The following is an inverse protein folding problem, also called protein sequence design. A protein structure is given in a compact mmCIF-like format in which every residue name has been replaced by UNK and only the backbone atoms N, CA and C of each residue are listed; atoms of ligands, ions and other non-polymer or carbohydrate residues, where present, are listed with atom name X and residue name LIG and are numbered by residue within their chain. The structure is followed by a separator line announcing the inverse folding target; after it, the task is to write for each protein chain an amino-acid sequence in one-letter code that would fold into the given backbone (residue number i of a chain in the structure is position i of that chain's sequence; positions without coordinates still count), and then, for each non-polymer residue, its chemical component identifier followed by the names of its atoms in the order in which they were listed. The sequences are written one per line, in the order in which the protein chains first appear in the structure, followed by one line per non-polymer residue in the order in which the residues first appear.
data_IF_025088581995
#
_entry.id   IF_025088581995
#
_cell.length_a   1.000
_cell.length_b   1.000
_cell.length_c   1.000
_cell.angle_alpha   90.00
_cell.angle_beta   90.00
_cell.angle_gamma   90.00
#
_symmetry.space_group_name_H-M   'P 1'
#
loop_
_entity.id
_entity.type
_entity.pdbx_description
1 polymer ?
#
# COMPACT_ATOMS: atom_id res chain seq x y z
N UNK A 1 0.38 -5.67 6.47
CA UNK A 1 -0.06 -6.49 5.49
C UNK A 1 -0.48 -5.85 3.85
N UNK A 2 0.27 -6.93 3.43
CA UNK A 2 0.26 -5.98 1.99
C UNK A 2 0.13 -7.50 0.63
N UNK A 3 -1.08 -7.34 0.11
CA UNK A 3 -1.19 -8.43 -1.01
C UNK A 3 -1.03 -8.55 -2.47
N UNK A 4 -0.15 -8.88 -2.95
CA UNK A 4 0.72 -9.11 -3.91
C UNK A 4 -0.13 -9.39 -5.14
N UNK A 5 -0.93 -9.30 -5.63
CA UNK A 5 -2.34 -9.20 -6.47
C UNK A 5 -2.46 -7.66 -7.61
N UNK A 6 -2.52 -7.21 -8.26
CA UNK A 6 -2.85 -6.10 -9.29
C UNK A 6 -4.42 -6.23 -9.04
N UNK A 7 -5.23 -4.55 -8.85
CA UNK A 7 -6.34 -4.49 -8.85
C UNK A 7 -7.31 -5.04 -9.55
N UNK A 8 -8.83 -5.26 -9.05
CA UNK A 8 -9.34 -6.27 -9.72
C UNK A 8 -9.33 -7.53 -9.99
N UNK A 9 -8.17 -8.33 -9.08
CA UNK A 9 -7.97 -9.60 -9.07
C UNK A 9 -8.92 -10.08 -8.21
N UNK A 10 -9.34 -11.16 -8.80
CA UNK A 10 -10.07 -11.86 -6.94
C UNK A 10 -9.36 -12.62 -6.36
N UNK A 11 -9.81 -12.45 -4.91
CA UNK A 11 -9.10 -13.29 -3.80
C UNK A 11 -8.69 -14.96 -3.97
N UNK A 12 -7.99 -14.81 -4.16
CA UNK A 12 -7.07 -16.36 -4.57
C UNK A 12 -7.50 -17.26 -2.41
N UNK A 13 -7.32 -18.53 -2.78
CA UNK A 13 -7.80 -19.24 -1.54
C UNK A 13 -6.44 -18.59 -0.64
N UNK A 14 -5.42 -19.24 -1.63
CA UNK A 14 -3.89 -18.94 -1.14
C UNK A 14 -2.97 -17.36 -1.98
N UNK A 15 -3.33 -16.23 -1.10
CA UNK A 15 -2.97 -14.91 -1.90
C UNK A 15 -1.58 -14.82 -1.13
N UNK A 16 -0.68 -14.25 -2.41
CA UNK A 16 0.88 -13.89 -1.85
C UNK A 16 0.50 -12.61 -1.10
N UNK A 17 0.94 -12.60 0.02
CA UNK A 17 1.34 -11.61 1.05
C UNK A 17 2.54 -11.06 1.66
N UNK A 18 2.88 -10.20 1.54
CA UNK A 18 4.03 -9.51 1.85
C UNK A 18 3.70 -8.76 3.46
N UNK A 19 4.51 -9.56 4.45
CA UNK A 19 4.45 -9.17 5.72
C UNK A 19 5.49 -7.94 6.04
N UNK A 20 5.22 -6.79 6.54
CA UNK A 20 6.21 -5.64 6.76
C UNK A 20 5.96 -5.41 8.25
N UNK A 21 7.14 -5.12 8.80
CA UNK A 21 7.75 -4.48 10.22
C UNK A 21 7.39 -3.04 10.30
N UNK A 22 7.07 -2.79 11.12
CA UNK A 22 6.74 -1.39 11.40
C UNK A 22 8.12 -0.13 11.45
N UNK A 23 9.18 -1.03 11.48
CA UNK A 23 10.57 -0.24 11.29
C UNK A 23 10.92 -0.25 9.39
N UNK A 24 9.95 -0.61 8.30
CA UNK A 24 10.33 -1.45 7.37
C UNK A 24 8.91 -0.09 6.70
N UNK A 25 8.33 0.78 7.63
CA UNK A 25 7.68 2.11 6.95
C UNK A 25 8.03 3.14 7.81
N UNK A 26 8.08 4.12 6.79
CA UNK A 26 8.29 5.42 6.99
C UNK A 26 6.93 6.34 6.52
N UNK A 27 6.84 7.48 7.11
CA UNK A 27 5.82 8.49 6.40
C UNK A 27 6.38 9.31 5.43
N UNK A 28 5.33 10.20 4.57
CA UNK A 28 5.92 10.64 3.47
C UNK A 28 6.42 12.25 4.52
N UNK A 29 6.49 12.20 5.15
CA UNK A 29 7.13 13.51 6.08
C UNK A 29 8.43 13.69 6.11
N UNK A 30 8.89 12.25 6.30
CA UNK A 30 10.64 12.01 6.06
C UNK A 30 11.16 11.87 4.73
N UNK A 31 12.53 11.85 4.73
CA UNK A 31 12.97 12.01 2.91
C UNK A 31 13.05 10.12 3.12
N UNK A 32 12.43 9.82 1.92
CA UNK A 32 12.70 8.52 1.62
C UNK A 32 14.45 8.19 1.05
N UNK A 33 15.08 7.21 1.22
CA UNK A 33 16.49 6.88 1.39
C UNK A 33 16.82 5.70 0.31
N UNK A 34 17.19 5.27 -0.58
CA UNK A 34 16.98 4.33 -1.14
C UNK A 34 18.46 3.48 -0.66
N UNK A 35 18.69 2.45 -0.22
CA UNK A 35 19.37 1.45 0.48
C UNK A 35 20.88 1.44 -0.79
N UNK A 36 20.42 1.43 -1.67
CA UNK A 36 21.90 1.30 -3.04
C UNK A 36 21.55 2.68 -4.06
N UNK A 37 22.21 3.64 -4.28
CA UNK A 37 21.67 4.57 -5.61
C UNK A 37 22.48 3.87 -6.70
N UNK A 38 23.29 2.85 -7.04
CA UNK A 38 23.70 2.27 -8.32
C UNK A 38 22.78 1.19 -8.60
N UNK A 39 21.61 0.74 -7.78
CA UNK A 39 20.46 -0.10 -8.06
C UNK A 39 19.24 0.63 -8.48
N UNK A 40 18.66 -0.04 -9.37
CA UNK A 40 17.10 0.38 -10.27
C UNK A 40 16.34 -0.05 -8.90
N UNK A 41 15.19 1.11 -8.53
CA UNK A 41 13.84 1.11 -7.64
C UNK A 41 13.07 1.44 -8.45
N UNK A 42 12.00 1.14 -8.05
CA UNK A 42 10.55 0.87 -8.11
C UNK A 42 9.67 2.15 -7.28
N UNK A 43 8.89 2.99 -7.21
CA UNK A 43 7.78 3.61 -6.18
C UNK A 43 6.62 3.36 -6.87
N UNK A 44 5.97 2.25 -6.36
CA UNK A 44 5.24 1.45 -7.00
C UNK A 44 4.00 1.89 -5.92
N UNK A 45 2.31 2.53 -6.36
CA UNK A 45 1.22 2.97 -5.24
C UNK A 45 0.30 1.84 -5.23
N UNK A 46 0.11 1.97 -4.02
CA UNK A 46 -1.08 0.68 -3.16
C UNK A 46 -2.34 1.58 -2.19
N UNK A 47 -3.08 1.30 -2.47
CA UNK A 47 -4.25 1.59 -1.84
C UNK A 47 -4.14 0.80 -0.32
N UNK A 48 -4.59 1.28 0.75
CA UNK A 48 -4.03 0.90 2.35
C UNK A 48 -5.41 1.34 2.98
N UNK A 49 -5.88 0.60 4.17
CA UNK A 49 -6.53 0.88 5.43
C UNK A 49 -6.02 0.90 6.44
N UNK A 50 -7.02 1.31 7.40
CA UNK A 50 -6.04 1.31 8.99
C UNK A 50 -7.27 0.68 9.98
N UNK A 51 -6.39 0.14 10.16
CA UNK A 51 -7.42 -1.35 11.42
C UNK A 51 -8.06 -0.74 12.39
N UNK A 52 -8.57 -0.46 13.01
CA UNK A 52 -8.77 0.59 14.23
C UNK A 52 -9.79 -0.58 15.09
N UNK A 53 -10.17 -2.00 15.11
CA UNK A 53 -10.50 -2.37 15.96
C UNK A 53 -10.09 -3.85 15.62
N UNK A 54 -9.65 -4.61 17.24
CA UNK A 54 -9.12 -5.73 17.36
C UNK A 54 -10.07 -6.91 16.67
N UNK A 55 -9.96 -8.11 15.82
CA UNK A 55 -10.46 -8.85 14.95
C UNK A 55 -10.00 -10.37 14.52
N UNK A 56 -10.50 -11.20 14.80
CA UNK A 56 -9.91 -12.47 14.23
C UNK A 56 -10.95 -13.56 13.88
N UNK A 57 -10.87 -14.21 12.22
CA UNK A 57 -12.07 -14.64 11.73
C UNK A 57 -13.40 -13.84 10.65
N UNK A 58 -12.56 -13.02 10.94
CA UNK A 58 -14.01 -11.78 10.76
C UNK A 58 -14.88 -12.31 9.38
N UNK A 59 -16.21 -12.09 9.64
CA UNK A 59 -17.10 -12.35 8.40
C UNK A 59 -16.70 -11.49 7.40
N UNK A 60 -17.18 -11.76 6.11
CA UNK A 60 -17.18 -10.30 4.87
C UNK A 60 -17.59 -9.19 5.46
N UNK A 61 -19.29 -9.81 5.64
CA UNK A 61 -20.28 -8.67 6.13
C UNK A 61 -20.13 -7.95 7.38
N UNK A 62 -19.14 -8.03 8.30
CA UNK A 62 -18.51 -6.83 9.41
C UNK A 62 -17.32 -6.83 8.97
N UNK A 63 -16.72 -6.79 7.91
CA UNK A 63 -15.19 -6.54 8.01
C UNK A 63 -15.37 -4.94 7.69
N UNK A 64 -16.49 -4.24 7.59
CA UNK A 64 -16.66 -2.92 6.90
C UNK A 64 -16.15 -2.13 8.13
N UNK A 65 -16.68 -3.15 9.55
CA UNK A 65 -16.38 -2.47 10.52
C UNK A 65 -15.47 -2.51 11.58
N UNK A 66 -14.08 -2.74 10.81
CA UNK A 66 -12.80 -2.79 11.51
C UNK A 66 -11.89 -1.92 10.88
N UNK A 67 -12.29 -1.06 10.13
CA UNK A 67 -11.31 0.05 9.27
C UNK A 67 -12.11 1.04 9.30
N UNK A 68 -11.41 2.23 9.65
CA UNK A 68 -12.16 3.99 9.55
C UNK A 68 -11.17 4.63 8.77
N UNK A 69 -9.93 4.14 7.74
CA UNK A 69 -9.27 5.39 6.77
C UNK A 69 -8.98 4.88 5.94
N UNK A 70 -8.58 5.10 4.85
CA UNK A 70 -7.71 4.62 3.52
C UNK A 70 -6.93 5.71 3.26
N UNK A 71 -5.38 5.18 2.58
CA UNK A 71 -4.65 5.98 2.05
C UNK A 71 -3.86 5.30 0.91
N UNK A 72 -2.95 5.95 0.13
CA UNK A 72 -1.91 5.36 -0.37
C UNK A 72 -0.77 5.10 -0.11
N UNK A 73 -0.44 3.72 0.09
CA UNK A 73 1.10 3.49 0.49
C UNK A 73 1.69 3.38 -0.85
N UNK A 74 3.50 3.91 -0.72
CA UNK A 74 4.26 3.19 -1.67
C UNK A 74 5.20 2.23 -1.41
N UNK A 75 5.27 1.36 -2.41
CA UNK A 75 5.83 0.07 -1.93
C UNK A 75 7.27 0.58 -2.64
N UNK A 76 8.72 0.56 -2.32
CA UNK A 76 9.95 0.80 -2.89
C UNK A 76 10.87 -0.32 -3.11
N UNK A 77 11.03 -0.63 -4.18
CA UNK A 77 11.59 -2.43 -4.34
C UNK A 77 12.21 -2.20 -5.19
N UNK A 78 13.20 -3.05 -5.26
CA UNK A 78 14.62 -3.27 -6.30
C UNK A 78 14.04 -3.85 -7.07
N UNK A 79 14.38 -3.42 -8.48
CA UNK A 79 14.15 -3.81 -9.75
C UNK A 79 15.07 -5.03 -10.40
N UNK A 80 14.98 -6.23 -10.31
CA UNK A 80 15.99 -7.11 -10.55
C UNK A 80 15.44 -8.18 -11.73
N UNK A 81 16.95 -8.79 -13.11
CA UNK A 81 15.43 -8.44 -14.07
C UNK A 81 14.60 -8.12 -14.89
N UNK A 82 15.00 -6.74 -14.44
CA UNK A 82 13.48 -6.09 -15.29
C UNK A 82 11.99 -5.52 -14.54
N UNK A 83 12.48 -7.07 -13.35
CA UNK A 83 10.88 -7.08 -12.74
C UNK A 83 11.06 -5.99 -11.21
N UNK A 84 10.20 -5.58 -10.58
CA UNK A 84 10.16 -5.18 -9.36
C UNK A 84 9.89 -7.02 -8.17
N UNK A 85 10.79 -6.49 -7.30
CA UNK A 85 10.31 -8.03 -6.26
C UNK A 85 9.53 -7.39 -5.38
N UNK A 86 8.25 -7.95 -5.37
CA UNK A 86 7.14 -7.67 -4.83
C UNK A 86 7.64 -8.65 -3.43
N UNK A 87 7.59 -9.54 -3.53
CA UNK A 87 8.14 -10.49 -2.41
C UNK A 87 9.34 -11.56 -1.90
N UNK A 88 9.38 -12.21 -1.53
CA UNK A 88 10.56 -12.88 -1.36
C UNK A 88 11.69 -12.69 -0.06
N UNK A 89 12.99 -12.40 -0.19
CA UNK A 89 13.48 -12.00 1.17
C UNK A 89 13.87 -10.30 1.44
N UNK A 90 13.25 -10.33 2.72
CA UNK A 90 13.09 -8.93 3.84
C UNK A 90 14.19 -8.12 3.39
N UNK A 91 15.10 -8.28 2.79
CA UNK A 91 16.30 -7.21 2.51
C UNK A 91 15.89 -6.53 1.37
N UNK A 92 14.65 -7.39 0.53
CA UNK A 92 14.60 -6.52 -0.76
C UNK A 92 12.99 -5.83 -0.62
N UNK A 93 12.26 -6.59 0.51
CA UNK A 93 10.75 -6.39 0.89
C UNK A 93 10.25 -5.79 2.05
N UNK A 94 11.34 -5.70 3.20
CA UNK A 94 10.94 -5.09 4.48
C UNK A 94 12.26 -4.36 5.74
N UNK A 95 12.90 -3.41 4.41
CA UNK A 95 14.23 -2.85 4.77
C UNK A 95 13.19 -1.72 5.09
N UNK A 96 14.70 -0.42 6.04
CA UNK A 96 14.04 0.51 6.44
C UNK A 96 13.50 1.55 4.85
N UNK A 97 12.36 2.15 5.82
CA UNK A 97 11.78 2.73 4.22
C UNK A 97 11.21 2.03 3.21
N UNK A 98 11.05 0.59 3.57
CA UNK A 98 10.63 0.03 2.10
C UNK A 98 8.89 0.65 1.72
N UNK A 99 8.68 0.83 2.67
CA UNK A 99 6.86 1.22 2.39
C UNK A 99 6.69 2.97 3.23
N UNK A 100 6.89 3.63 2.17
CA UNK A 100 6.17 4.95 2.23
C UNK A 100 4.31 4.91 2.51
N UNK A 101 4.25 5.48 3.47
CA UNK A 101 2.47 5.80 3.68
C UNK A 101 2.40 7.24 3.96
N UNK A 102 1.37 7.28 3.18
CA UNK A 102 0.45 8.59 3.11
C UNK A 102 -0.27 8.91 4.22
N UNK A 103 -0.73 10.15 3.89
CA UNK A 103 -2.16 10.78 4.95
C UNK A 103 -3.57 10.21 5.05
N UNK A 104 -4.20 9.76 6.39
CA UNK A 104 -4.88 9.26 6.45
C UNK A 104 -6.28 9.86 5.93
N UNK A 105 -7.08 9.30 4.89
CA UNK A 105 -8.34 10.02 4.80
C UNK A 105 -9.36 9.08 5.51
N UNK A 106 -10.15 9.64 6.58
CA UNK A 106 -11.36 9.56 7.26
C UNK A 106 -12.78 9.55 6.47
N UNK A 107 -12.73 10.15 5.26
CA UNK A 107 -14.04 9.94 4.68
C UNK A 107 -14.07 8.89 3.69
N UNK A 108 -15.19 7.62 4.05
CA UNK A 108 -15.18 6.44 3.26
C UNK A 108 -16.30 6.61 2.07
N UNK A 109 -16.73 7.61 2.25
CA UNK A 109 -18.14 7.58 1.49
C UNK A 109 -18.25 7.37 0.17
N UNK A 110 -17.62 7.74 -0.78
CA UNK A 110 -16.83 7.57 -2.20
C UNK A 110 -16.77 6.52 -2.66
N UNK A 111 -17.47 6.32 -3.64
CA UNK A 111 -17.48 4.95 -4.22
C UNK A 111 -16.65 5.39 -5.33
N UNK A 112 -15.93 6.13 -6.00
CA UNK A 112 -14.94 6.36 -6.83
C UNK A 112 -13.66 6.95 -6.31
N UNK A 113 -12.46 6.76 -6.26
CA UNK A 113 -11.33 7.16 -6.31
C UNK A 113 -10.18 7.41 -7.25
N UNK A 114 -10.19 9.41 -7.40
CA UNK A 114 -8.99 9.64 -7.87
C UNK A 114 -7.63 9.16 -7.48
N UNK A 115 -6.42 8.64 -8.07
CA UNK A 115 -5.63 8.55 -7.71
C UNK A 115 -4.35 9.45 -8.96
N UNK A 116 -3.87 9.70 -8.46
CA UNK A 116 -2.36 10.70 -9.32
C UNK A 116 -0.80 9.88 -8.28
N UNK A 117 -0.11 10.25 -9.52
CA UNK A 117 1.46 9.87 -9.57
C UNK A 117 1.84 10.63 -10.26
N UNK A 118 2.46 12.10 -10.07
CA UNK A 118 3.00 13.01 -10.85
C UNK A 118 1.68 13.30 -11.70
N UNK A 119 2.33 13.16 -13.18
CA UNK A 119 1.16 13.13 -14.05
C UNK A 119 0.13 12.39 -14.82
N UNK A 120 0.83 10.86 -13.64
CA UNK A 120 -0.39 9.39 -13.91
C UNK A 120 -0.95 9.95 -13.09
N UNK A 121 -2.87 9.55 -13.52
CA UNK A 121 -4.15 9.37 -13.29
C UNK A 121 -5.03 8.21 -13.65
N UNK A 122 -5.37 7.79 -12.13
CA UNK A 122 -6.87 6.56 -12.52
C UNK A 122 -7.68 7.04 -11.89
N UNK A 123 -9.17 6.20 -12.49
CA UNK A 123 -10.07 6.23 -11.43
C UNK A 123 -10.21 4.82 -10.74
N UNK A 124 -10.59 4.53 -9.38
CA UNK A 124 -10.94 3.28 -8.89
C UNK A 124 -12.00 3.25 -8.35
N UNK A 125 -12.91 2.35 -8.32
CA UNK A 125 -14.00 1.83 -7.64
C UNK A 125 -13.39 1.20 -6.34
N UNK A 126 -14.18 1.55 -5.21
CA UNK A 126 -13.72 0.91 -4.02
C UNK A 126 -13.67 0.09 -4.06
N UNK A 127 -15.26 -0.57 -4.48
CA UNK A 127 -15.92 -2.06 -4.54
C UNK A 127 -14.44 -3.07 -5.41
N UNK A 128 -14.26 -2.69 -6.62
CA UNK A 128 -12.75 -3.27 -7.14
C UNK A 128 -11.44 -3.19 -6.21
N UNK A 129 -11.17 -2.66 -5.36
CA UNK A 129 -10.82 -2.77 -3.90
C UNK A 129 -10.47 -4.40 -2.97
N UNK A 130 -11.76 -4.47 -3.43
CA UNK A 130 -12.37 -5.94 -1.97
C UNK A 130 -11.81 -5.86 -0.80
N UNK A 131 -11.62 -4.74 -0.08
CA UNK A 131 -11.36 -4.35 1.37
C UNK A 131 -11.64 -5.42 1.78
N UNK A 132 -13.10 -5.62 1.75
CA UNK A 132 -13.63 -6.35 2.81
C UNK A 132 -13.81 -7.88 2.75
N UNK A 133 -13.20 -8.25 1.25
CA UNK A 133 -12.92 -9.62 1.25
C UNK A 133 -11.67 -9.98 1.68
N UNK A 134 -10.57 -9.15 1.37
CA UNK A 134 -9.12 -9.23 1.99
C UNK A 134 -9.16 -9.29 3.54
N UNK A 135 -9.62 -8.34 4.17
CA UNK A 135 -9.81 -8.25 5.74
C UNK A 135 -10.55 -9.52 6.37
N UNK A 136 -11.48 -10.59 5.66
CA UNK A 136 -11.89 -11.60 6.02
C UNK A 136 -10.98 -12.53 5.80
N UNK A 137 -10.69 -12.80 4.78
CA UNK A 137 -9.68 -13.98 4.42
C UNK A 137 -8.09 -13.95 5.17
N UNK A 138 -7.65 -12.28 5.20
CA UNK A 138 -6.47 -12.12 5.94
C UNK A 138 -6.38 -12.88 7.37
N UNK A 139 -7.92 -11.88 8.27
CA UNK A 139 -7.94 -12.70 9.59
C UNK A 139 -8.56 -13.99 9.81
N UNK A 140 -8.47 -14.93 9.01
CA UNK A 140 -8.38 -16.30 9.21
C UNK A 140 -6.87 -16.37 9.82
N UNK A 141 -5.85 -16.28 9.25
CA UNK A 141 -4.50 -16.34 9.32
C UNK A 141 -3.66 -15.68 10.08
N UNK A 142 -4.41 -13.69 10.16
CA UNK A 142 -3.57 -13.02 11.75
C UNK A 142 -4.56 -12.50 12.33
N UNK A 143 -4.32 -12.13 13.38
CA UNK A 143 -5.37 -11.10 14.02
C UNK A 143 -4.74 -9.75 13.65
N UNK A 144 -5.79 -9.01 13.38
CA UNK A 144 -6.29 -7.96 12.98
C UNK A 144 -6.40 -7.02 14.35
N UNK A 145 -4.92 -6.27 14.43
CA UNK A 145 -4.52 -5.26 15.72
C UNK A 145 -4.78 -3.57 15.36
N UNK A 146 -5.39 -3.08 16.40
CA UNK A 146 -5.91 -1.66 16.36
C UNK A 146 -3.96 -0.63 15.69
N UNK A 147 -4.47 -0.42 14.42
CA UNK A 147 -3.06 0.66 13.78
C UNK A 147 -2.63 -0.43 12.41
N UNK A 148 -2.95 -1.65 12.44
CA UNK A 148 -2.70 -2.60 11.51
C UNK A 148 -2.81 -1.76 9.98
N UNK A 149 -1.88 -1.53 9.10
CA UNK A 149 -2.01 -1.47 7.89
C UNK A 149 -2.46 -2.95 6.68
N UNK A 150 -3.98 -2.90 6.23
CA UNK A 150 -3.74 -3.55 4.96
C UNK A 150 -4.02 -3.18 3.68
N UNK A 151 -3.36 -3.76 2.61
CA UNK A 151 -3.48 -3.12 1.23
C UNK A 151 -3.42 -4.01 0.42
N UNK A 152 -4.97 -4.23 -0.02
CA UNK A 152 -5.41 -5.24 -0.64
C UNK A 152 -4.98 -5.69 -2.42
N UNK A 153 -3.97 -5.25 -2.66
CA UNK A 153 -3.94 -5.08 -4.58
C UNK A 153 -2.49 -3.61 -4.11
N UNK A 154 -2.11 -3.81 -5.84
CA UNK A 154 -1.08 -3.16 -6.01
C UNK A 154 -2.13 -2.02 -7.79
N UNK A 155 -1.93 -0.61 -7.40
CA UNK A 155 -1.84 -0.36 -8.88
C UNK A 155 -0.93 -0.14 -9.44
N UNK A 156 -1.66 -0.26 -10.83
CA UNK A 156 -0.42 0.08 -12.37
C UNK A 156 0.27 1.64 -12.36
N UNK A 157 0.05 2.02 -11.28
CA UNK A 157 1.42 3.37 -10.80
C UNK A 157 2.06 3.57 -10.45
N UNK A 158 3.12 3.60 -11.28
CA UNK A 158 4.52 3.67 -10.57
C UNK A 158 5.37 4.85 -11.04
N UNK A 159 6.32 5.01 -10.26
CA UNK A 159 7.56 5.62 -10.93
C UNK A 159 9.15 4.89 -10.74
N UNK A 160 10.11 6.08 -10.81
CA UNK A 160 11.79 5.54 -10.52
C UNK A 160 11.78 6.71 -9.44
N UNK A 161 12.07 6.45 -8.13
CA UNK A 161 12.66 7.10 -7.54
C UNK A 161 13.98 7.89 -7.82
N UNK A 162 14.33 9.10 -8.04
CA UNK A 162 15.15 9.47 -8.43
C UNK A 162 15.88 10.85 -7.33
N UNK A 163 17.33 10.70 -6.87
CA UNK A 163 17.71 11.46 -5.83
C UNK A 163 17.64 13.17 -6.11
N UNK A 164 17.08 13.49 -4.86
CA UNK A 164 16.99 15.53 -4.68
C UNK A 164 15.75 15.42 -5.77
N UNK A 165 15.01 14.77 -6.10
CA UNK A 165 13.84 14.70 -6.88
C UNK A 165 12.23 15.17 -5.73
N UNK A 166 11.37 15.06 -6.11
CA UNK A 166 9.91 14.60 -4.93
C UNK A 166 9.22 13.93 -5.69
N UNK A 167 8.62 13.31 -5.07
CA UNK A 167 7.27 12.27 -5.67
C UNK A 167 6.29 12.62 -4.67
N UNK A 168 5.00 13.22 -5.38
CA UNK A 168 4.01 13.47 -4.85
C UNK A 168 2.78 12.52 -6.02
N UNK A 169 1.47 12.36 -4.45
CA UNK A 169 0.89 11.70 -4.81
C UNK A 169 -0.76 12.00 -4.08
N UNK A 170 -1.83 11.90 -5.15
CA UNK A 170 -2.80 12.46 -4.33
C UNK A 170 -4.34 11.21 -4.50
N UNK A 171 -5.09 11.48 -3.55
CA UNK A 171 -6.33 10.56 -3.45
C UNK A 171 -7.29 11.28 -3.02
N UNK A 172 -8.35 11.44 -4.37
CA UNK A 172 -9.34 12.38 -4.37
C UNK A 172 -9.33 13.61 -4.58
N UNK A 173 -8.23 14.17 -4.67
CA UNK A 173 -8.02 15.63 -4.66
C UNK A 173 -7.21 16.05 -3.29
N UNK A 174 -6.72 14.97 -2.23
CA UNK A 174 -6.19 15.27 -1.26
C UNK A 174 -4.62 14.70 -2.01
N UNK A 175 -3.55 15.67 -1.66
CA UNK A 175 -2.20 15.54 -1.32
C UNK A 175 -2.10 14.17 -0.23
N UNK A 176 -1.78 13.11 -0.75
CA UNK A 176 -1.38 12.45 0.63
C UNK A 176 -0.05 11.52 0.42
N UNK A 177 0.82 11.88 -0.50
CA UNK A 177 2.41 11.53 -0.19
C UNK A 177 2.97 12.70 -0.86
N UNK A 178 3.58 13.45 -0.53
CA UNK A 178 4.41 14.31 -0.80
C UNK A 178 6.18 14.20 -0.63
N UNK A 179 7.08 13.85 -0.83
CA UNK A 179 8.33 13.20 -0.13
C UNK A 179 9.78 13.13 -0.68
N UNK A 180 10.69 13.75 -0.44
CA UNK A 180 11.79 14.00 -0.94
C UNK A 180 12.71 12.65 -0.94
N UNK A 181 13.37 12.52 -2.11
CA UNK A 181 14.70 10.89 -2.57
C UNK A 181 15.57 11.47 -2.05
N UNK A 182 16.28 11.09 -1.09
CA UNK A 182 17.44 11.45 -1.14
C UNK A 182 18.67 10.18 -0.81
#
# INVERSE_FOLDING_TARGET
MIINSPIGSAPTSEPDVTIVTDSSITTHKNPLFVPDANAEYVFELAPAVKIFRLGKSIPVKFASRYYDAITLIARVMPVIDGKPVRNGSAIYTAYDSAIVRGEWIEDLTKQTLEVTLGEQKMEINIADLRIDETISMLSKYFSMKIGDIVSPCYLPLSTTPVIDTRITASLSGCNVINIKVK
#
